data_IF_795928791968
#
_entry.id   IF_795928791968
#
_cell.length_a   1.000
_cell.length_b   1.000
_cell.length_c   1.000
_cell.angle_alpha   90.00
_cell.angle_beta   90.00
_cell.angle_gamma   90.00
#
_symmetry.space_group_name_H-M   'P 1'
#
loop_
_entity.id
_entity.type
_entity.pdbx_description
1 polymer ?
#
# COMPACT_ATOMS: atom_id res chain seq x y z
N UNK A 1 -0.36 -9.03 -12.68
CA UNK A 1 -0.37 -7.66 -12.72
C UNK A 1 1.00 -7.03 -12.43
N UNK A 2 1.03 -5.78 -12.69
CA UNK A 2 2.23 -5.14 -12.65
C UNK A 2 1.99 -3.60 -11.89
N UNK A 3 2.51 -3.59 -11.06
CA UNK A 3 2.85 -2.32 -10.17
C UNK A 3 1.58 -2.14 -8.88
N UNK A 4 1.95 -1.10 -8.33
CA UNK A 4 1.13 -0.92 -7.26
C UNK A 4 -0.41 -0.67 -7.67
N UNK A 5 -0.73 0.18 -8.92
CA UNK A 5 -1.91 0.69 -9.08
C UNK A 5 -2.89 -0.62 -10.09
N UNK A 6 -2.33 -1.75 -10.37
CA UNK A 6 -3.21 -2.29 -10.87
C UNK A 6 -3.36 -3.79 -9.49
N UNK A 7 -2.39 -3.79 -8.66
CA UNK A 7 -2.19 -4.59 -7.73
C UNK A 7 -3.64 -4.25 -6.23
N UNK A 8 -3.20 -3.03 -5.62
CA UNK A 8 -3.84 -2.44 -4.45
C UNK A 8 -3.93 -1.27 -4.87
N UNK A 9 -5.00 -0.98 -6.04
CA UNK A 9 -5.66 0.54 -6.60
C UNK A 9 -4.68 1.46 -6.69
N UNK A 10 -3.87 1.55 -6.02
CA UNK A 10 -2.30 2.41 -5.73
C UNK A 10 -2.67 3.89 -5.31
N UNK A 11 -2.01 4.91 -5.55
CA UNK A 11 -2.28 6.60 -5.36
C UNK A 11 -3.90 6.45 -5.72
N UNK A 12 -4.42 5.90 -7.15
CA UNK A 12 -5.67 6.18 -7.79
C UNK A 12 -6.83 5.80 -6.67
N UNK A 13 -6.57 4.58 -5.92
CA UNK A 13 -7.01 4.04 -5.03
C UNK A 13 -7.93 4.56 -3.65
N UNK A 14 -7.06 6.00 -3.52
CA UNK A 14 -7.43 7.10 -2.89
C UNK A 14 -8.71 7.76 -3.25
N UNK A 15 -8.85 7.95 -4.14
CA UNK A 15 -10.52 8.52 -4.94
C UNK A 15 -11.59 7.49 -4.80
N UNK A 16 -11.60 6.37 -3.62
CA UNK A 16 -12.35 5.40 -3.37
C UNK A 16 -12.80 6.38 -2.09
N UNK A 17 -12.14 7.26 -1.33
CA UNK A 17 -13.12 7.68 -0.58
C UNK A 17 -13.57 8.66 -0.60
N UNK A 18 -14.96 8.82 -1.29
CA UNK A 18 -15.89 10.51 -1.30
C UNK A 18 -15.29 10.76 -2.82
N UNK A 19 -14.61 10.09 -3.37
CA UNK A 19 -14.64 10.83 -4.90
C UNK A 19 -15.47 11.83 -5.54
N UNK A 20 -17.04 11.20 -5.72
CA UNK A 20 -18.49 12.07 -6.06
C UNK A 20 -18.34 13.38 -5.08
N UNK A 21 -18.75 13.43 -4.01
CA UNK A 21 -18.09 14.74 -3.57
C UNK A 21 -17.31 15.41 -3.44
N UNK A 22 -16.09 15.31 -4.25
CA UNK A 22 -14.81 15.93 -4.28
C UNK A 22 -14.49 16.67 -6.02
N UNK A 23 -14.90 16.05 -6.75
CA UNK A 23 -14.91 16.30 -8.11
C UNK A 23 -15.24 17.45 -8.07
N UNK A 24 -16.45 17.96 -7.86
CA UNK A 24 -16.41 19.69 -7.88
C UNK A 24 -16.03 20.33 -7.26
N UNK A 25 -15.20 20.08 -6.19
CA UNK A 25 -14.37 21.33 -5.33
C UNK A 25 -12.98 21.32 -6.71
N UNK A 26 -12.28 20.74 -7.47
CA UNK A 26 -11.34 20.83 -7.89
C UNK A 26 -11.80 20.97 -9.86
N UNK A 27 -13.10 19.97 -10.13
CA UNK A 27 -13.25 20.63 -11.84
C UNK A 27 -14.66 21.40 -11.47
N UNK A 28 -14.79 22.31 -11.84
CA UNK A 28 -16.12 22.84 -12.56
C UNK A 28 -17.06 22.60 -13.02
N UNK A 29 -16.20 21.69 -14.37
CA UNK A 29 -17.18 20.78 -15.24
C UNK A 29 -16.28 19.58 -15.24
N UNK A 30 -17.20 18.15 -15.64
CA UNK A 30 -16.48 17.10 -15.99
C UNK A 30 -16.40 17.16 -17.57
N UNK A 31 -15.94 16.71 -18.45
CA UNK A 31 -16.02 16.79 -19.48
C UNK A 31 -17.14 15.28 -19.92
N UNK A 32 -17.99 15.82 -20.68
CA UNK A 32 -18.87 14.81 -20.85
C UNK A 32 -18.67 13.32 -22.16
N UNK A 33 -17.25 13.66 -22.59
CA UNK A 33 -16.37 12.66 -23.20
C UNK A 33 -15.83 11.84 -22.44
N UNK A 34 -15.80 12.07 -21.31
CA UNK A 34 -14.96 11.02 -20.02
C UNK A 34 -16.29 9.62 -19.45
N UNK A 35 -17.22 9.95 -19.86
CA UNK A 35 -17.89 8.44 -19.16
C UNK A 35 -18.54 8.94 -18.15
N UNK A 36 -18.88 7.63 -17.37
CA UNK A 36 -19.52 7.76 -16.23
C UNK A 36 -17.86 7.15 -15.26
N UNK A 37 -17.79 8.23 -13.93
CA UNK A 37 -16.80 7.79 -13.53
C UNK A 37 -17.27 7.23 -12.17
N UNK A 38 -16.29 6.26 -12.10
CA UNK A 38 -16.53 4.85 -11.08
C UNK A 38 -15.27 4.61 -9.81
N UNK A 39 -15.67 3.92 -9.06
CA UNK A 39 -14.94 4.14 -8.12
C UNK A 39 -13.73 3.22 -8.15
N UNK A 40 -12.36 3.76 -8.42
CA UNK A 40 -11.02 3.07 -8.41
C UNK A 40 -11.26 1.49 -7.98
N UNK A 41 -11.10 0.64 -8.71
CA UNK A 41 -10.43 -0.91 -8.15
C UNK A 41 -9.09 -1.11 -8.60
N UNK A 42 -8.93 -2.56 -7.80
CA UNK A 42 -7.62 -2.81 -8.12
C UNK A 42 -7.74 -4.02 -8.92
N UNK A 43 -7.11 -4.39 -10.03
CA UNK A 43 -7.17 -5.63 -10.82
C UNK A 43 -7.52 -7.03 -10.38
N UNK A 44 -6.99 -7.51 -9.27
CA UNK A 44 -7.20 -8.38 -8.53
C UNK A 44 -8.79 -8.10 -8.12
N UNK A 45 -9.35 -7.27 -7.55
CA UNK A 45 -10.44 -7.14 -6.93
C UNK A 45 -11.66 -7.51 -8.07
N UNK A 46 -11.18 -7.54 -9.31
CA UNK A 46 -12.18 -7.81 -10.40
C UNK A 46 -11.62 -9.27 -11.50
N UNK A 47 -10.63 -9.61 -11.45
CA UNK A 47 -10.06 -10.62 -12.18
C UNK A 47 -9.72 -11.57 -11.40
N UNK A 48 -8.84 -12.82 -11.59
CA UNK A 48 -8.26 -13.42 -10.41
C UNK A 48 -6.79 -13.07 -11.03
N UNK A 49 -5.60 -13.30 -10.43
CA UNK A 49 -4.73 -12.67 -10.56
C UNK A 49 -3.39 -14.69 -10.60
N UNK A 50 -2.59 -14.90 -11.03
CA UNK A 50 -1.91 -15.83 -10.85
C UNK A 50 -0.46 -14.91 -10.61
N UNK A 51 -0.11 -13.95 -10.80
CA UNK A 51 1.16 -13.43 -10.77
C UNK A 51 1.02 -11.79 -10.33
N UNK A 52 2.01 -11.12 -9.96
CA UNK A 52 1.86 -9.69 -9.70
C UNK A 52 3.37 -9.31 -9.12
N UNK A 53 3.83 -8.42 -9.67
CA UNK A 53 4.88 -7.51 -9.57
C UNK A 53 4.68 -5.83 -8.49
N UNK A 54 4.97 -5.87 -7.45
CA UNK A 54 4.54 -5.29 -6.74
C UNK A 54 5.18 -3.91 -6.84
N UNK A 55 4.95 -2.74 -6.19
CA UNK A 55 5.96 -1.32 -6.12
C UNK A 55 5.10 -0.54 -7.16
N UNK A 56 5.64 0.51 -6.94
CA UNK A 56 5.68 1.97 -7.31
C UNK A 56 6.82 2.86 -7.17
N UNK A 57 7.54 3.22 -8.41
CA UNK A 57 7.64 1.95 -9.77
C UNK A 57 8.08 0.73 -9.19
N UNK A 58 7.95 -0.19 -10.10
CA UNK A 58 8.24 -1.46 -10.20
C UNK A 58 10.21 -1.57 -10.57
N UNK A 59 10.47 -2.75 -9.67
CA UNK A 59 11.79 -3.08 -10.16
C UNK A 59 11.99 -4.00 -11.53
N UNK A 60 13.39 -3.73 -11.68
CA UNK A 60 13.31 -4.53 -13.15
C UNK A 60 13.39 -5.76 -12.88
N UNK A 61 14.85 -6.10 -11.73
CA UNK A 61 15.05 -7.58 -11.41
C UNK A 61 13.81 -8.60 -10.83
N UNK A 62 13.21 -7.65 -10.00
CA UNK A 62 11.69 -8.11 -9.38
C UNK A 62 10.70 -8.66 -10.24
N UNK A 63 10.79 -7.74 -11.78
CA UNK A 63 10.11 -8.01 -12.81
C UNK A 63 10.28 -9.24 -13.46
N UNK A 64 11.48 -9.84 -14.25
CA UNK A 64 12.40 -10.43 -14.71
C UNK A 64 12.27 -11.84 -14.19
N UNK A 65 12.00 -11.80 -12.40
CA UNK A 65 11.77 -13.10 -12.02
C UNK A 65 10.33 -12.86 -11.60
N UNK A 66 9.63 -12.25 -11.56
CA UNK A 66 8.41 -13.28 -11.67
C UNK A 66 7.95 -13.42 -13.20
N UNK A 67 8.40 -12.45 -14.46
CA UNK A 67 8.13 -13.12 -15.70
C UNK A 67 8.15 -14.70 -16.02
N UNK A 68 9.98 -14.82 -15.49
CA UNK A 68 10.45 -15.99 -15.76
C UNK A 68 9.35 -17.51 -14.47
N UNK A 69 9.25 -17.10 -13.30
CA UNK A 69 8.45 -17.65 -12.59
C UNK A 69 7.13 -18.40 -13.62
N UNK A 70 6.70 -17.03 -13.84
CA UNK A 70 5.18 -17.24 -14.49
C UNK A 70 5.94 -18.80 -15.34
N UNK A 71 6.40 -18.03 -16.36
CA UNK A 71 6.98 -19.44 -17.78
C UNK A 71 7.19 -20.45 -17.54
N UNK A 72 7.54 -20.81 -16.04
CA UNK A 72 7.94 -21.55 -15.63
C UNK A 72 6.75 -22.71 -14.59
N UNK A 73 5.67 -21.62 -14.39
CA UNK A 73 4.73 -22.38 -13.63
C UNK A 73 5.01 -22.34 -11.66
N UNK A 74 5.78 -21.42 -11.64
CA UNK A 74 6.92 -21.70 -10.17
C UNK A 74 6.16 -20.43 -9.67
N UNK A 75 5.58 -21.04 -8.02
CA UNK A 75 5.43 -19.82 -7.54
C UNK A 75 6.70 -19.21 -6.52
N UNK A 76 7.71 -19.21 -6.79
CA UNK A 76 9.12 -19.22 -5.81
C UNK A 76 9.00 -17.54 -5.77
N UNK A 77 8.74 -16.73 -6.91
CA UNK A 77 8.69 -15.23 -6.27
C UNK A 77 8.03 -14.80 -5.27
N UNK A 78 7.13 -15.41 -4.63
CA UNK A 78 6.26 -14.74 -3.54
C UNK A 78 7.12 -14.81 -2.20
N UNK A 79 7.91 -13.42 -1.81
CA UNK A 79 8.29 -13.23 -0.51
C UNK A 79 6.71 -12.97 0.41
N UNK A 80 7.63 -13.82 2.08
CA UNK A 80 6.68 -13.35 2.53
C UNK A 80 7.01 -12.85 3.90
N UNK A 81 8.13 -11.97 3.68
CA UNK A 81 8.98 -11.17 4.92
C UNK A 81 8.25 -9.75 4.39
N UNK A 82 8.36 -9.23 5.59
CA UNK A 82 7.79 -7.61 5.75
C UNK A 82 8.86 -7.18 4.94
N UNK A 83 9.11 -5.22 4.65
CA UNK A 83 10.11 -4.76 4.05
C UNK A 83 11.32 -4.24 5.39
N UNK A 84 10.81 -4.43 6.81
CA UNK A 84 11.25 -4.42 7.70
C UNK A 84 13.00 -5.32 7.50
N UNK A 85 12.28 -6.58 7.59
CA UNK A 85 13.48 -7.62 7.13
C UNK A 85 14.57 -7.31 6.31
N UNK A 86 13.83 -6.61 5.13
CA UNK A 86 15.00 -6.45 4.38
C UNK A 86 15.99 -5.33 4.57
N UNK A 87 15.59 -3.83 5.35
CA UNK A 87 15.59 -2.84 6.06
C UNK A 87 17.07 -3.25 6.73
N UNK A 88 16.90 -4.29 7.70
CA UNK A 88 17.46 -4.55 8.89
C UNK A 88 18.58 -5.19 8.23
N UNK A 89 18.89 -5.94 7.16
CA UNK A 89 19.80 -6.30 6.62
C UNK A 89 20.64 -5.68 5.71
N UNK A 90 20.00 -4.52 5.45
CA UNK A 90 21.04 -3.16 4.91
C UNK A 90 21.71 -3.14 5.80
N UNK A 91 21.17 -2.74 6.99
CA UNK A 91 21.53 -2.07 8.06
C UNK A 91 21.26 -0.53 7.82
N UNK A 92 20.09 -0.30 7.66
CA UNK A 92 19.56 1.21 8.04
C UNK A 92 18.99 1.46 9.12
N UNK A 93 19.33 2.58 9.36
CA UNK A 93 18.74 3.23 10.66
C UNK A 93 17.11 3.29 10.57
N UNK A 94 16.77 3.06 11.76
CA UNK A 94 15.19 3.51 11.78
C UNK A 94 15.07 4.68 11.96
N UNK A 95 13.65 4.36 11.40
CA UNK A 95 12.83 5.83 10.79
C UNK A 95 12.03 6.22 12.32
N UNK A 96 11.46 5.63 13.64
CA UNK A 96 11.00 5.51 14.54
C UNK A 96 11.58 6.36 15.53
N UNK A 97 13.29 6.29 15.99
CA UNK A 97 13.61 6.69 16.94
C UNK A 97 13.57 8.36 16.57
N UNK A 98 13.51 8.98 15.11
CA UNK A 98 14.00 10.07 14.40
C UNK A 98 12.53 10.66 14.56
N UNK A 99 11.58 10.17 15.26
CA UNK A 99 9.71 10.84 15.22
C UNK A 99 9.24 10.66 13.90
N UNK A 100 9.78 9.85 12.87
CA UNK A 100 9.54 9.61 11.54
C UNK A 100 8.79 8.04 10.99
N UNK A 101 7.28 8.66 10.85
CA UNK A 101 6.16 6.63 10.73
C UNK A 101 6.75 6.53 9.48
N UNK A 102 6.78 5.05 9.23
CA UNK A 102 8.00 3.89 8.32
C UNK A 102 6.73 2.60 8.05
N UNK A 103 6.26 2.50 7.05
CA UNK A 103 5.30 1.37 7.02
C UNK A 103 6.28 0.31 6.73
N UNK A 104 7.26 0.20 6.89
CA UNK A 104 7.97 -1.15 6.43
C UNK A 104 7.45 -2.12 7.27
N UNK A 105 7.33 -2.01 8.65
CA UNK A 105 6.60 -3.53 9.42
C UNK A 105 5.75 -4.41 8.77
N UNK A 106 4.85 -3.60 8.10
CA UNK A 106 3.32 -3.91 7.45
C UNK A 106 2.94 -4.34 6.29
N UNK A 107 4.17 -3.73 5.71
CA UNK A 107 4.79 -3.74 3.94
C UNK A 107 5.09 -4.59 3.73
N UNK A 108 4.50 -5.33 2.37
CA UNK A 108 5.73 -6.82 1.71
C UNK A 108 6.87 -6.17 1.13
N UNK A 109 7.72 -7.08 1.33
CA UNK A 109 9.21 -7.21 1.27
C UNK A 109 9.64 -7.07 -0.52
N UNK A 110 10.73 -6.97 -0.75
CA UNK A 110 11.26 -7.43 -2.46
C UNK A 110 11.55 -6.46 -3.23
N UNK A 111 11.26 -5.04 -2.33
CA UNK A 111 12.44 -3.85 -3.05
C UNK A 111 13.68 -3.43 -2.45
N UNK A 112 14.18 -4.58 -1.57
CA UNK A 112 15.67 -4.55 -0.88
C UNK A 112 15.55 -3.30 -0.24
N UNK A 113 14.85 -2.83 0.28
CA UNK A 113 14.61 -1.73 1.49
C UNK A 113 14.98 -0.74 0.65
N UNK A 114 14.58 0.11 -0.45
CA UNK A 114 15.34 0.97 -1.20
C UNK A 114 14.82 2.22 -0.81
N UNK A 115 13.70 2.79 -0.68
CA UNK A 115 13.31 4.19 0.46
C UNK A 115 14.12 4.10 1.81
N UNK A 116 14.48 3.46 2.29
CA UNK A 116 15.47 3.25 3.72
C UNK A 116 16.60 3.65 3.17
N UNK A 117 17.36 2.86 2.48
CA UNK A 117 18.61 2.90 1.84
C UNK A 117 18.88 4.40 1.22
N UNK A 118 17.86 5.00 0.98
CA UNK A 118 17.71 6.65 0.31
C UNK A 118 17.69 7.33 1.66
N UNK A 119 17.80 7.06 2.62
CA UNK A 119 17.18 8.24 3.68
C UNK A 119 15.92 8.22 3.98
N UNK A 120 14.91 7.38 3.30
CA UNK A 120 13.07 8.01 3.30
C UNK A 120 12.37 6.75 3.90
N UNK A 121 11.72 7.40 4.53
CA UNK A 121 10.65 5.94 5.17
C UNK A 121 9.61 5.23 4.42
N UNK A 122 9.47 4.09 4.19
CA UNK A 122 8.18 3.18 3.51
C UNK A 122 7.54 3.75 3.71
N UNK A 123 6.93 4.09 2.40
CA UNK A 123 5.15 4.54 2.27
C UNK A 123 4.30 3.35 1.91
N UNK A 124 4.67 2.31 1.58
CA UNK A 124 3.85 0.82 1.59
C UNK A 124 3.51 0.44 0.12
N UNK A 125 4.44 0.93 -1.00
CA UNK A 125 3.89 0.65 -2.19
C UNK A 125 3.73 -0.49 -2.81
N UNK A 126 4.31 -1.34 -1.99
CA UNK A 126 4.31 -2.86 -2.46
C UNK A 126 3.09 -3.68 -1.58
N UNK A 127 1.74 -3.00 -0.56
CA UNK A 127 0.65 -3.47 -0.16
C UNK A 127 1.03 -4.42 1.14
N UNK A 128 -0.19 -4.54 1.72
CA UNK A 128 0.09 -5.06 3.11
C UNK A 128 0.97 -6.39 2.85
N UNK A 129 1.73 -6.84 3.84
CA UNK A 129 2.20 -8.36 4.13
C UNK A 129 1.04 -9.34 4.36
N UNK A 130 0.81 -10.09 3.76
CA UNK A 130 0.18 -11.58 4.41
C UNK A 130 0.39 -11.70 5.74
N UNK A 131 0.87 -11.26 6.85
CA UNK A 131 1.50 -11.47 7.71
C UNK A 131 1.27 -10.34 8.52
N UNK A 132 1.00 -9.16 8.10
CA UNK A 132 0.51 -7.61 8.91
C UNK A 132 -0.15 -7.96 9.71
N UNK A 133 0.09 -7.20 11.07
CA UNK A 133 -0.57 -7.46 12.40
C UNK A 133 -0.84 -5.58 12.68
N UNK A 134 -1.72 -4.77 11.98
CA UNK A 134 -1.88 -3.38 12.43
C UNK A 134 -2.31 -3.09 13.61
N UNK A 135 -2.91 -3.88 14.36
CA UNK A 135 -3.02 -3.91 15.67
C UNK A 135 -1.54 -3.46 16.60
N UNK A 136 -0.69 -4.59 16.25
CA UNK A 136 0.47 -4.42 16.98
C UNK A 136 1.49 -3.21 16.57
N UNK A 137 1.22 -2.76 15.28
CA UNK A 137 2.08 -2.22 14.43
C UNK A 137 1.29 -0.33 15.32
N UNK A 138 0.14 -0.13 15.19
CA UNK A 138 -0.05 0.88 15.93
C UNK A 138 0.55 0.92 17.50
N UNK A 139 0.29 0.36 18.17
CA UNK A 139 0.74 0.20 19.52
C UNK A 139 2.84 0.19 18.98
N UNK A 140 3.58 -0.12 18.25
CA UNK A 140 4.28 0.11 18.53
C UNK A 140 5.04 1.59 17.92
N UNK A 141 4.24 2.35 16.90
CA UNK A 141 4.01 3.88 16.45
C UNK A 141 3.69 4.87 17.97
N UNK A 142 2.80 4.03 18.55
CA UNK A 142 2.23 4.75 20.13
C UNK A 142 3.92 4.54 21.02
N UNK A 143 4.02 3.72 21.01
CA UNK A 143 5.68 3.68 22.25
C UNK A 143 6.79 4.90 21.47
N UNK A 144 6.57 4.78 20.11
CA UNK A 144 7.77 5.65 19.76
C UNK A 144 7.41 7.17 19.92
N UNK A 145 6.24 8.05 20.51
CA UNK A 145 5.60 8.94 20.75
C UNK A 145 4.69 9.56 19.46
N UNK A 146 4.25 8.38 18.45
CA UNK A 146 3.93 9.07 17.15
C UNK A 146 2.47 8.67 17.02
N UNK A 147 1.75 9.16 16.42
CA UNK A 147 0.82 8.90 15.94
C UNK A 147 -0.35 7.96 15.53
N UNK A 148 -0.69 7.10 15.63
CA UNK A 148 -1.83 6.36 14.73
C UNK A 148 -2.57 6.41 14.04
N UNK A 149 -3.42 7.87 13.90
CA UNK A 149 -3.76 8.70 12.99
C UNK A 149 -3.23 8.45 12.19
N UNK A 150 -1.87 9.11 12.30
CA UNK A 150 -0.89 9.40 10.99
C UNK A 150 -0.62 7.73 10.30
N UNK A 151 -0.38 7.58 10.99
CA UNK A 151 -0.03 5.96 10.51
C UNK A 151 -0.92 5.26 9.85
N UNK A 152 -2.19 5.41 10.12
CA UNK A 152 -3.32 4.96 9.37
C UNK A 152 -3.28 5.64 8.10
N UNK A 153 -3.53 7.24 8.23
CA UNK A 153 -3.56 7.65 6.59
C UNK A 153 -2.45 7.53 5.83
N UNK A 154 -1.11 7.21 6.18
CA UNK A 154 0.08 7.14 5.39
C UNK A 154 -0.47 5.38 4.83
N UNK A 155 -1.13 4.59 5.52
CA UNK A 155 -1.37 3.23 5.23
C UNK A 155 -2.09 3.07 3.85
N UNK A 156 -3.01 4.17 4.06
CA UNK A 156 -4.26 4.30 2.67
C UNK A 156 -3.22 4.77 1.41
N UNK A 157 -3.10 5.31 1.44
CA UNK A 157 -1.80 5.93 0.20
C UNK A 157 -2.00 4.63 -1.26
N UNK A 158 -1.53 3.60 -0.25
CA UNK A 158 -1.46 2.87 -1.39
C UNK A 158 -2.05 1.30 -1.09
N UNK A 159 -3.09 1.38 0.37
CA UNK A 159 -3.81 0.27 0.75
C UNK A 159 -4.83 0.40 0.43
N UNK A 160 -5.14 1.39 0.33
CA UNK A 160 -7.11 2.08 0.36
C UNK A 160 -8.27 0.86 0.16
N UNK A 161 -8.15 -0.21 -1.00
CA UNK A 161 -9.28 -0.93 -1.25
C UNK A 161 -8.79 -1.88 -0.40
N UNK A 162 -7.75 -2.07 0.14
CA UNK A 162 -7.46 -3.36 1.08
C UNK A 162 -8.48 -3.36 1.84
N UNK A 163 -9.20 -5.12 2.34
CA UNK A 163 -10.13 -5.21 2.84
C UNK A 163 -10.27 -5.42 4.30
N UNK A 164 -8.76 -4.99 5.31
CA UNK A 164 -8.34 -4.85 5.91
C UNK A 164 -8.13 -3.50 6.70
N UNK A 165 -7.98 -2.74 5.57
CA UNK A 165 -8.50 -0.83 5.97
C UNK A 165 -10.07 -0.79 5.89
N UNK A 166 -10.05 -1.32 4.55
CA UNK A 166 -11.98 -0.80 4.64
C UNK A 166 -12.35 -1.21 5.49
N UNK A 167 -12.35 -2.21 6.18
CA UNK A 167 -13.58 -2.72 7.48
C UNK A 167 -13.18 -1.82 8.53
N UNK A 168 -11.68 -1.34 8.45
CA UNK A 168 -11.83 -0.52 10.01
C UNK A 168 -12.24 0.88 9.71
N UNK A 169 -12.10 1.11 8.68
CA UNK A 169 -12.93 2.73 8.37
C UNK A 169 -14.45 2.67 8.51
N UNK A 170 -15.41 1.39 8.30
CA UNK A 170 -16.88 1.31 8.41
C UNK A 170 -17.14 1.39 10.14
N UNK A 171 -16.10 0.97 10.79
CA UNK A 171 -16.41 1.24 12.32
C UNK A 171 -15.94 2.35 12.74
N UNK A 172 -15.02 2.79 11.91
CA UNK A 172 -15.08 4.60 12.79
C UNK A 172 -15.76 5.76 12.66
N UNK A 173 -16.87 5.09 11.37
CA UNK A 173 -17.91 6.01 10.65
C UNK A 173 -19.15 5.59 11.39
N UNK A 174 -19.49 4.78 11.66
CA UNK A 174 -20.82 4.62 12.70
C UNK A 174 -20.71 4.51 14.13
N UNK A 175 -19.60 5.45 14.50
CA UNK A 175 -19.67 5.62 15.91
C UNK A 175 -19.65 7.73 16.02
N UNK A 176 -20.27 8.22 15.66
CA UNK A 176 -20.22 9.47 15.32
C UNK A 176 -21.71 9.78 15.59
N UNK A 177 -21.50 10.60 17.09
CA UNK A 177 -23.35 10.74 17.17
C UNK A 177 -23.75 11.97 15.85
N UNK A 178 -24.96 11.82 15.21
CA UNK A 178 -25.57 12.97 14.55
C UNK A 178 -25.48 14.18 15.38
#
# INVERSE_FOLDING_TARGET
TIGACAHTAGIPGMAAQGFEGRIGEVYDTLPEACGTVIEPRAVKDVIDVDYAVLSCPIDFYEFAQVLSAALHGSNRHRRSTTMCAECKRQENLCFYPRGEICLGMVTNGGCMARCPSLGRPCMGCRGLSPKANLASARKAVERFGLSPEEFDRKLTIFNQTNPLIAAEDKESHDTLPA
#
